data_IF_210891271525
#
_entry.id   IF_210891271525
#
_cell.length_a   1.000
_cell.length_b   1.000
_cell.length_c   1.000
_cell.angle_alpha   90.00
_cell.angle_beta   90.00
_cell.angle_gamma   90.00
#
_symmetry.space_group_name_H-M   'P 1'
#
loop_
_entity.id
_entity.type
_entity.pdbx_description
1 polymer ?
#
# COMPACT_ATOMS: atom_id res chain seq x y z
N UNK A 1 -11.47 -9.11 13.08
CA UNK A 1 -11.63 -9.49 11.51
C UNK A 1 -11.96 -7.52 11.61
N UNK A 2 -10.87 -7.15 10.43
CA UNK A 2 -11.46 -5.44 10.73
C UNK A 2 -12.51 -5.41 9.51
N UNK A 3 -13.88 -5.30 9.43
CA UNK A 3 -14.89 -5.11 8.02
C UNK A 3 -14.23 -4.30 7.47
N UNK A 4 -13.53 -4.30 6.17
CA UNK A 4 -13.31 -3.47 5.28
C UNK A 4 -14.61 -2.81 4.92
N UNK A 5 -13.82 -1.32 4.76
CA UNK A 5 -15.17 -0.66 4.51
C UNK A 5 -14.85 -0.14 2.76
N UNK A 6 -15.62 -0.81 2.10
CA UNK A 6 -16.57 -0.45 0.67
C UNK A 6 -16.71 0.94 0.14
N UNK A 7 -16.21 1.70 -0.76
CA UNK A 7 -15.64 2.91 -1.27
C UNK A 7 -16.42 2.99 -2.49
N UNK A 8 -17.34 3.72 -3.03
CA UNK A 8 -17.51 3.39 -4.45
C UNK A 8 -16.78 4.57 -5.26
N UNK A 9 -16.36 3.95 -6.50
CA UNK A 9 -15.07 4.22 -7.58
C UNK A 9 -15.70 4.10 -8.82
N UNK A 10 -15.09 4.80 -9.69
CA UNK A 10 -15.25 5.19 -11.01
C UNK A 10 -14.00 4.38 -11.78
N UNK A 11 -14.02 3.77 -12.62
CA UNK A 11 -12.54 2.93 -13.54
C UNK A 11 -13.02 3.82 -14.56
N UNK A 12 -11.68 4.79 -15.18
CA UNK A 12 -12.00 5.14 -16.79
C UNK A 12 -11.19 4.18 -17.33
N UNK A 13 -11.51 4.09 -18.74
CA UNK A 13 -9.81 4.13 -19.81
C UNK A 13 -9.94 4.89 -21.25
N UNK A 14 -9.04 5.21 -21.55
CA UNK A 14 -9.00 6.04 -22.76
C UNK A 14 -10.03 5.42 -23.76
N UNK A 15 -11.17 6.52 -23.59
CA UNK A 15 -11.57 6.34 -25.05
C UNK A 15 -13.14 5.80 -24.85
N UNK A 16 -13.42 5.63 -23.73
CA UNK A 16 -14.70 4.47 -23.01
C UNK A 16 -15.18 5.38 -22.18
N UNK A 17 -17.06 5.32 -22.09
CA UNK A 17 -17.56 5.22 -20.74
C UNK A 17 -17.22 5.06 -19.47
N UNK A 18 -16.77 5.87 -18.59
CA UNK A 18 -16.92 5.52 -17.05
C UNK A 18 -17.77 4.40 -16.93
N UNK A 19 -17.25 3.13 -15.90
CA UNK A 19 -17.71 2.09 -15.50
C UNK A 19 -17.73 2.10 -13.77
N UNK A 20 -18.65 1.15 -12.87
CA UNK A 20 -18.59 1.02 -11.54
C UNK A 20 -17.99 0.32 -10.61
N UNK A 21 -16.86 0.49 -9.95
CA UNK A 21 -16.30 0.09 -9.15
C UNK A 21 -15.86 0.19 -7.85
N UNK A 22 -15.86 -0.98 -7.28
CA UNK A 22 -15.93 -0.52 -5.17
C UNK A 22 -14.33 -1.47 -4.92
N UNK A 23 -14.66 -0.64 -4.37
CA UNK A 23 -12.72 -0.18 -3.55
C UNK A 23 -12.96 -0.58 -2.04
N UNK A 24 -12.69 -2.03 -1.92
CA UNK A 24 -12.41 -2.18 -0.29
C UNK A 24 -11.27 -1.64 0.49
N UNK A 25 -11.10 -1.05 1.38
CA UNK A 25 -10.54 -0.55 1.92
C UNK A 25 -10.32 -0.76 3.91
N UNK A 26 -9.33 -1.61 3.69
CA UNK A 26 -9.22 -2.07 5.64
C UNK A 26 -8.11 -0.61 5.69
N UNK A 27 -8.59 0.08 6.87
CA UNK A 27 -8.02 0.16 7.66
C UNK A 27 -7.03 -0.46 8.45
N UNK A 28 -6.03 -0.28 8.61
CA UNK A 28 -5.14 -1.25 9.59
C UNK A 28 -5.18 -0.69 10.55
N UNK A 29 -5.24 -1.53 12.01
CA UNK A 29 -5.03 -0.73 13.25
C UNK A 29 -3.70 -0.07 13.63
N UNK A 30 -3.84 0.47 14.33
CA UNK A 30 -2.53 1.34 14.89
C UNK A 30 -1.57 -0.04 15.24
N UNK A 31 -2.04 -1.13 16.26
CA UNK A 31 -1.25 -2.24 16.49
C UNK A 31 -0.86 -2.78 15.47
N UNK A 32 -1.75 -3.10 14.09
CA UNK A 32 -0.97 -3.76 12.63
C UNK A 32 -0.05 -2.90 11.67
N UNK A 33 0.00 -1.22 11.65
CA UNK A 33 0.75 -0.80 11.45
C UNK A 33 2.01 -0.49 12.11
N UNK A 34 2.16 -0.33 13.32
CA UNK A 34 3.43 -0.79 14.62
C UNK A 34 4.01 -2.08 13.80
N UNK A 35 3.73 -3.72 14.34
CA UNK A 35 3.99 -4.40 13.66
C UNK A 35 4.87 -4.99 12.33
N UNK A 36 4.52 -4.39 11.18
CA UNK A 36 4.59 -4.13 9.74
C UNK A 36 5.82 -2.81 10.01
N UNK A 37 6.05 -1.97 10.78
CA UNK A 37 6.63 -0.96 10.60
C UNK A 37 7.84 -1.96 11.68
N UNK A 38 7.79 -2.26 12.64
CA UNK A 38 9.01 -3.10 13.27
C UNK A 38 9.30 -4.49 12.96
N UNK A 39 8.34 -4.92 11.95
CA UNK A 39 9.30 -6.18 11.04
C UNK A 39 10.03 -5.76 9.88
N UNK A 40 9.95 -4.33 9.62
CA UNK A 40 10.77 -3.46 8.99
C UNK A 40 12.28 -3.25 9.40
N UNK A 41 12.09 -2.49 10.92
CA UNK A 41 12.94 -2.10 11.35
C UNK A 41 13.75 -2.98 12.20
N UNK A 42 13.24 -4.08 12.59
CA UNK A 42 13.97 -5.26 13.24
C UNK A 42 14.92 -5.78 12.25
N UNK A 43 15.11 -6.18 11.09
CA UNK A 43 16.07 -6.51 10.23
C UNK A 43 17.12 -5.15 10.20
N UNK A 44 17.22 -3.67 10.15
CA UNK A 44 18.28 -3.29 10.31
C UNK A 44 18.74 -2.83 11.91
N UNK A 45 17.86 -3.53 13.15
CA UNK A 45 18.34 -3.68 14.74
C UNK A 45 18.98 -4.89 14.58
N UNK A 46 18.60 -5.74 14.29
CA UNK A 46 19.36 -7.40 14.26
C UNK A 46 21.00 -6.29 13.74
N UNK A 47 21.16 -5.77 12.42
CA UNK A 47 22.34 -5.70 11.92
C UNK A 47 23.20 -4.48 12.78
N UNK A 48 22.10 -3.94 13.55
CA UNK A 48 23.16 -2.71 14.27
C UNK A 48 23.73 -3.69 15.57
N UNK A 49 22.79 -4.74 16.15
CA UNK A 49 23.74 -5.31 17.36
C UNK A 49 24.65 -6.05 16.76
N UNK A 50 24.37 -6.87 15.72
CA UNK A 50 25.75 -7.20 15.35
C UNK A 50 26.71 -6.28 14.59
N UNK A 51 26.78 -5.27 14.63
CA UNK A 51 27.80 -3.91 14.44
C UNK A 51 28.56 -3.60 16.05
N UNK A 52 28.06 -4.21 16.79
CA UNK A 52 28.79 -3.96 18.39
C UNK A 52 29.54 -4.76 18.55
N UNK A 53 30.16 -5.93 18.19
CA UNK A 53 31.13 -6.71 17.61
C UNK A 53 32.00 -5.84 16.54
N UNK A 54 32.20 -4.92 16.00
CA UNK A 54 33.18 -4.17 15.45
C UNK A 54 33.69 -2.80 16.26
N UNK A 55 35.03 -2.66 16.95
CA UNK A 55 35.72 -2.04 17.67
C UNK A 55 35.71 -0.64 16.91
N UNK A 56 35.32 0.82 17.07
CA UNK A 56 35.31 1.80 16.25
C UNK A 56 34.40 2.33 15.52
N UNK A 57 33.97 0.94 14.65
CA UNK A 57 33.12 1.55 13.20
C UNK A 57 31.12 1.23 14.32
N UNK A 58 31.42 0.66 15.45
CA UNK A 58 30.21 0.83 16.26
C UNK A 58 29.31 2.21 16.93
N UNK A 59 30.54 3.24 16.67
CA UNK A 59 30.43 4.60 17.49
C UNK A 59 29.40 5.16 16.23
N UNK A 60 28.91 4.60 14.91
CA UNK A 60 28.59 5.00 13.60
C UNK A 60 27.70 4.43 12.83
N UNK A 61 27.58 2.91 13.25
CA UNK A 61 26.86 2.12 12.68
C UNK A 61 25.69 1.64 13.43
N UNK A 62 25.59 1.76 14.58
CA UNK A 62 24.70 1.46 15.46
C UNK A 62 23.68 2.43 15.75
N UNK A 63 24.20 3.78 15.84
CA UNK A 63 23.08 4.80 15.77
C UNK A 63 22.65 5.13 14.35
N UNK A 64 23.72 5.05 13.71
CA UNK A 64 22.90 5.36 12.19
C UNK A 64 21.95 3.85 11.77
N UNK A 65 22.20 3.05 11.60
CA UNK A 65 21.03 2.06 11.55
C UNK A 65 19.76 1.98 12.50
N UNK A 66 20.23 2.01 13.94
CA UNK A 66 18.86 2.68 14.75
C UNK A 66 17.89 3.51 14.36
N UNK A 67 18.72 4.93 13.39
CA UNK A 67 18.15 5.90 13.62
C UNK A 67 17.38 5.27 11.51
N UNK A 68 17.56 4.78 10.92
CA UNK A 68 17.50 4.30 9.97
C UNK A 68 16.01 3.22 10.24
N UNK A 69 16.03 2.52 10.95
CA UNK A 69 15.16 1.51 11.25
C UNK A 69 13.91 2.28 12.03
N UNK A 70 14.02 3.94 12.69
CA UNK A 70 13.05 3.89 13.19
C UNK A 70 12.22 5.02 12.36
N UNK A 71 13.54 5.77 11.11
CA UNK A 71 12.35 6.64 10.10
C UNK A 71 11.96 5.50 9.02
N UNK A 72 12.08 4.81 8.70
CA UNK A 72 11.80 3.47 7.97
C UNK A 72 10.32 2.97 8.07
N UNK A 73 10.13 2.75 9.60
CA UNK A 73 9.15 2.12 10.57
C UNK A 73 7.97 3.04 10.97
N UNK A 74 8.52 4.67 10.87
CA UNK A 74 7.46 5.57 10.66
C UNK A 74 6.88 6.10 9.76
N UNK A 75 7.94 5.93 8.66
CA UNK A 75 7.30 5.86 7.30
C UNK A 75 6.17 4.69 6.59
N UNK A 76 6.97 3.59 7.25
CA UNK A 76 5.83 2.46 6.98
C UNK A 76 4.52 2.85 7.64
N UNK A 77 4.39 2.93 9.17
CA UNK A 77 3.46 3.06 9.65
C UNK A 77 2.72 4.50 9.10
N UNK A 78 3.02 5.49 8.40
CA UNK A 78 1.86 6.57 7.92
C UNK A 78 1.08 6.26 7.15
N UNK A 79 1.29 5.07 6.30
CA UNK A 79 0.35 4.19 5.52
C UNK A 79 -0.89 3.89 6.14
N UNK A 80 -1.67 4.73 6.58
CA UNK A 80 -2.60 4.34 7.35
C UNK A 80 -4.05 3.46 6.42
N UNK A 81 -4.18 3.70 5.63
CA UNK A 81 -5.21 2.99 4.38
C UNK A 81 -4.80 2.18 3.77
N UNK A 82 -4.68 1.00 3.40
CA UNK A 82 -4.53 -0.16 2.49
C UNK A 82 -5.18 -0.42 1.64
N UNK A 83 -5.96 -0.42 0.04
CA UNK A 83 -6.55 -1.25 -0.44
C UNK A 83 -6.80 -2.26 -0.48
N UNK A 84 -7.62 -3.12 -0.09
CA UNK A 84 -7.33 -4.24 -0.13
C UNK A 84 -7.90 -5.24 -1.45
N UNK A 85 -8.78 -4.77 -2.22
CA UNK A 85 -9.55 -5.13 -3.19
C UNK A 85 -10.57 -4.21 -4.14
N UNK A 86 -10.18 -4.69 -5.33
CA UNK A 86 -10.89 -3.40 -6.35
C UNK A 86 -11.53 -4.30 -7.36
N UNK A 87 -13.25 -4.49 -7.11
CA UNK A 87 -14.03 -5.13 -7.92
C UNK A 87 -14.30 -4.44 -8.32
N UNK A 88 -14.77 -4.80 -10.29
CA UNK A 88 -15.68 -3.63 -10.82
C UNK A 88 -15.00 -4.27 -12.42
N UNK A 89 -16.00 -3.56 -13.51
CA UNK A 89 -16.16 -4.05 -14.85
C UNK A 89 -14.89 -3.00 -15.69
N UNK A 90 -14.40 -3.81 -16.38
CA UNK A 90 -13.44 -3.01 -17.33
C UNK A 90 -14.53 -2.24 -18.13
N UNK A 91 -14.26 -1.12 -18.13
CA UNK A 91 -15.22 0.10 -19.74
C UNK A 91 -14.88 -0.72 -20.43
N UNK A 92 -13.90 -0.97 -21.11
CA UNK A 92 -13.58 -1.51 -22.74
C UNK A 92 -14.01 -3.14 -22.70
N UNK A 93 -13.06 -3.73 -22.16
CA UNK A 93 -13.65 -5.17 -22.58
C UNK A 93 -15.31 -5.87 -21.31
N UNK A 94 -15.30 -5.16 -20.93
CA UNK A 94 -16.72 -5.57 -20.44
C UNK A 94 -16.73 -6.77 -19.69
N UNK A 95 -15.21 -7.21 -19.17
CA UNK A 95 -15.04 -8.18 -18.45
C UNK A 95 -14.93 -7.71 -16.91
N UNK A 96 -15.86 -8.78 -15.91
CA UNK A 96 -15.76 -8.60 -14.64
C UNK A 96 -14.45 -9.05 -13.96
N UNK A 97 -14.07 -8.23 -13.08
CA UNK A 97 -12.88 -8.99 -12.30
C UNK A 97 -12.17 -8.28 -11.47
N UNK A 98 -11.45 -9.02 -10.49
CA UNK A 98 -10.55 -8.40 -9.31
C UNK A 98 -9.06 -7.53 -9.76
N UNK A 99 -8.98 -6.47 -9.56
CA UNK A 99 -8.39 -5.82 -10.09
C UNK A 99 -6.95 -5.71 -8.76
N UNK A 100 -6.17 -6.00 -8.93
CA UNK A 100 -4.90 -6.11 -8.04
C UNK A 100 -4.53 -4.25 -7.58
N UNK A 101 -5.12 -3.81 -6.66
CA UNK A 101 -4.91 -2.37 -6.29
C UNK A 101 -2.88 -2.55 -5.49
N UNK A 102 -2.40 -1.63 -5.72
CA UNK A 102 -0.93 -1.16 -4.84
C UNK A 102 -1.24 -1.12 -3.10
N UNK A 103 -0.13 -1.55 -2.57
CA UNK A 103 -0.44 -1.77 -0.68
C UNK A 103 -0.74 -0.07 -0.21
N UNK A 104 -0.59 0.59 -1.29
CA UNK A 104 -0.70 2.37 -0.79
C UNK A 104 -2.06 3.13 -0.98
N UNK A 105 -2.68 3.51 -0.19
CA UNK A 105 -3.87 4.33 -0.64
C UNK A 105 -3.60 5.90 -0.69
N UNK A 106 -4.21 6.01 -2.28
CA UNK A 106 -3.96 6.90 -2.97
C UNK A 106 -5.35 7.65 -3.72
N UNK A 107 -5.12 8.92 -4.01
CA UNK A 107 -7.00 9.36 -4.87
C UNK A 107 -7.25 9.21 -6.26
N UNK A 108 -6.20 8.78 -6.77
CA UNK A 108 -6.02 7.87 -7.94
C UNK A 108 -4.98 6.90 -8.47
N UNK A 109 -5.20 5.70 -8.58
CA UNK A 109 -4.66 4.73 -9.27
C UNK A 109 -4.32 3.78 -10.77
N UNK A 110 -3.10 3.87 -11.29
CA UNK A 110 -3.15 2.95 -12.53
C UNK A 110 -3.88 1.46 -12.28
N UNK A 111 -4.25 0.83 -12.63
CA UNK A 111 -4.82 -0.36 -12.86
C UNK A 111 -4.63 -1.19 -14.26
N UNK A 112 -4.32 -2.24 -14.31
CA UNK A 112 -4.11 -3.25 -15.32
C UNK A 112 -5.06 -4.63 -15.34
N UNK A 113 -6.10 -4.38 -16.51
CA UNK A 113 -7.19 -5.20 -17.03
C UNK A 113 -5.96 -6.68 -17.38
N UNK A 114 -6.54 -7.87 -17.09
CA UNK A 114 -6.08 -9.04 -17.16
C UNK A 114 -6.78 -9.60 -18.51
N UNK A 115 -7.74 -8.96 -19.01
CA UNK A 115 -8.29 -9.59 -19.93
C UNK A 115 -8.01 -8.91 -21.36
N UNK A 116 -8.04 -7.75 -21.50
CA UNK A 116 -7.52 -7.10 -22.45
C UNK A 116 -6.01 -5.95 -22.07
N UNK A 117 -5.40 -5.70 -21.44
CA UNK A 117 -4.00 -5.69 -21.28
C UNK A 117 -4.02 -3.85 -20.82
N UNK A 118 -5.07 -3.33 -20.84
CA UNK A 118 -5.31 -1.94 -21.24
C UNK A 118 -4.94 -1.43 -19.70
N UNK A 119 -4.45 -0.31 -19.75
CA UNK A 119 -4.28 0.84 -18.57
C UNK A 119 -5.81 1.44 -18.14
N UNK A 120 -5.92 1.13 -17.18
CA UNK A 120 -7.42 1.91 -15.82
C UNK A 120 -6.92 2.90 -15.00
N UNK A 121 -7.48 3.85 -15.21
CA UNK A 121 -7.92 5.22 -14.29
C UNK A 121 -8.92 4.48 -12.84
N UNK A 122 -8.27 4.34 -11.94
CA UNK A 122 -9.37 4.34 -11.01
C UNK A 122 -9.64 5.73 -10.17
N UNK A 123 -10.69 6.48 -10.15
CA UNK A 123 -11.06 7.51 -8.87
C UNK A 123 -12.22 7.54 -8.04
N UNK A 124 -12.11 7.74 -6.96
CA UNK A 124 -12.73 7.57 -6.08
C UNK A 124 -13.77 8.54 -5.97
N UNK A 125 -14.84 8.11 -6.23
CA UNK A 125 -16.34 8.50 -6.17
C UNK A 125 -16.74 9.82 -5.20
N UNK A 126 -15.94 9.03 -3.69
CA UNK A 126 -16.85 9.27 -2.49
C UNK A 126 -16.36 10.08 -1.19
N UNK A 127 -15.19 10.48 -1.87
CA UNK A 127 -14.68 11.95 -0.93
C UNK A 127 -14.63 13.22 -1.34
N UNK A 128 -15.82 13.91 -1.15
CA UNK A 128 -15.99 15.48 -0.71
C UNK A 128 -15.26 16.01 0.64
#
# INVERSE_FOLDING_TARGET
MIEPEVLDASLTAFGSMPSHAEVSVARLTPGQRLTRGFRGAGTFWAIAGACIFIPGLHFVLVPGFLLIGIVTGVMRVRDAETVVRVHGVCPRCKFEQDFTAGNRFAPTWRLDCRACHNHLELALTDRA
#
